data_IF_961611543864
#
_entry.id   IF_961611543864
#
_cell.length_a   1.000
_cell.length_b   1.000
_cell.length_c   1.000
_cell.angle_alpha   90.00
_cell.angle_beta   90.00
_cell.angle_gamma   90.00
#
_symmetry.space_group_name_H-M   'P 1'
#
loop_
_entity.id
_entity.type
_entity.pdbx_description
1 polymer ?
#
# COMPACT_ATOMS: atom_id res chain seq x y z
N UNK A 1 -31.69 25.59 -5.14
CA UNK A 1 -30.40 25.50 -5.12
C UNK A 1 -30.34 24.04 -3.60
N UNK A 2 -29.72 23.38 -4.58
CA UNK A 2 -29.87 21.98 -3.99
C UNK A 2 -28.26 22.11 -3.04
N UNK A 3 -28.81 22.15 -1.67
CA UNK A 3 -28.01 21.74 -0.71
C UNK A 3 -27.33 20.48 -1.67
N UNK A 4 -25.44 20.88 -1.49
CA UNK A 4 -24.83 19.31 -1.80
C UNK A 4 -24.61 18.82 -0.32
N UNK A 5 -25.74 18.33 0.36
CA UNK A 5 -25.14 16.77 1.44
C UNK A 5 -24.35 16.33 0.67
N UNK A 6 -22.79 16.18 0.92
CA UNK A 6 -21.90 15.18 -0.11
C UNK A 6 -22.08 13.98 1.25
N UNK A 7 -22.85 12.96 0.90
CA UNK A 7 -23.00 11.88 0.88
C UNK A 7 -21.41 11.75 1.61
N UNK A 8 -20.39 11.40 2.24
CA UNK A 8 -19.13 11.05 2.87
C UNK A 8 -19.24 9.52 2.47
N UNK A 9 -20.38 8.96 2.74
CA UNK A 9 -19.89 7.70 2.32
C UNK A 9 -20.20 7.07 1.39
N UNK A 10 -21.26 8.30 0.33
CA UNK A 10 -21.11 7.95 -1.51
C UNK A 10 -19.84 8.35 -1.77
N UNK A 11 -19.36 9.25 -1.12
CA UNK A 11 -17.97 9.80 -2.22
C UNK A 11 -16.68 9.04 -1.43
N UNK A 12 -16.34 8.42 -0.25
CA UNK A 12 -15.45 7.30 -0.10
C UNK A 12 -15.86 6.26 -1.03
N UNK A 13 -16.74 5.65 -0.81
CA UNK A 13 -17.41 4.07 -1.57
C UNK A 13 -16.72 4.73 -3.43
N UNK A 14 -17.03 5.89 -3.88
CA UNK A 14 -16.77 6.29 -5.07
C UNK A 14 -15.02 6.01 -5.21
N UNK A 15 -14.26 7.10 -4.17
CA UNK A 15 -13.00 7.59 -4.32
C UNK A 15 -12.05 5.65 -3.92
N UNK A 16 -13.01 5.06 -3.24
CA UNK A 16 -12.50 3.22 -3.39
C UNK A 16 -12.45 3.26 -4.61
N UNK A 17 -13.79 3.01 -5.43
CA UNK A 17 -13.91 1.94 -6.81
C UNK A 17 -12.80 2.52 -7.39
N UNK A 18 -12.48 4.15 -7.47
CA UNK A 18 -11.88 4.65 -8.69
C UNK A 18 -10.15 4.27 -8.10
N UNK A 19 -9.59 4.10 -6.87
CA UNK A 19 -8.45 3.86 -6.58
C UNK A 19 -8.39 2.11 -6.99
N UNK A 20 -9.21 1.39 -6.67
CA UNK A 20 -9.60 -0.47 -7.24
C UNK A 20 -9.00 -0.07 -8.91
N UNK A 21 -9.90 0.33 -9.72
CA UNK A 21 -10.01 0.50 -11.01
C UNK A 21 -8.55 0.90 -11.21
N UNK A 22 -7.81 1.86 -10.96
CA UNK A 22 -6.46 2.59 -10.76
C UNK A 22 -5.48 1.36 -10.20
N UNK A 23 -5.59 0.51 -9.48
CA UNK A 23 -4.59 -0.39 -9.24
C UNK A 23 -4.98 -1.64 -9.74
N UNK A 24 -5.99 -1.84 -10.31
CA UNK A 24 -6.09 -3.25 -11.27
C UNK A 24 -5.59 -2.37 -12.78
N UNK A 25 -5.67 -1.48 -13.79
CA UNK A 25 -5.16 -1.09 -14.79
C UNK A 25 -3.35 -1.20 -14.63
N UNK A 26 -2.96 -0.39 -13.00
CA UNK A 26 -1.68 -0.34 -13.13
C UNK A 26 -1.15 -1.88 -13.12
N UNK A 27 -1.56 -2.63 -12.16
CA UNK A 27 -1.12 -4.15 -12.28
C UNK A 27 -1.25 -4.95 -13.83
N UNK A 28 -2.25 -4.44 -14.62
CA UNK A 28 -2.38 -4.99 -16.05
C UNK A 28 -0.88 -4.64 -16.80
N UNK A 29 -0.68 -3.54 -16.22
CA UNK A 29 0.33 -2.77 -17.07
C UNK A 29 1.49 -3.40 -16.93
N UNK A 30 1.75 -3.62 -15.66
CA UNK A 30 3.02 -3.95 -14.98
C UNK A 30 3.07 -5.66 -14.81
N UNK A 31 2.40 -6.30 -15.37
CA UNK A 31 2.83 -8.07 -15.39
C UNK A 31 3.29 -8.08 -16.43
N UNK A 32 2.65 -7.26 -17.70
CA UNK A 32 4.06 -8.22 -18.70
C UNK A 32 5.13 -8.03 -19.05
N UNK A 33 4.98 -6.56 -18.57
CA UNK A 33 6.68 -6.06 -18.23
C UNK A 33 7.68 -6.68 -17.37
N UNK A 34 7.09 -7.15 -16.28
CA UNK A 34 7.96 -8.03 -14.80
C UNK A 34 8.06 -9.70 -15.52
N UNK A 35 7.11 -9.79 -16.14
CA UNK A 35 7.12 -11.22 -17.17
C UNK A 35 8.19 -11.22 -18.37
N UNK A 36 8.22 -10.50 -19.01
CA UNK A 36 9.35 -10.16 -19.91
C UNK A 36 10.91 -9.85 -19.62
N UNK A 37 10.78 -8.98 -18.20
CA UNK A 37 12.74 -9.88 -17.31
C UNK A 37 12.69 -11.13 -16.74
N UNK A 38 11.78 -11.78 -16.94
CA UNK A 38 12.25 -13.00 -16.37
C UNK A 38 11.40 -12.63 -14.78
N UNK A 39 10.73 -11.84 -14.33
CA UNK A 39 10.65 -12.03 -13.11
C UNK A 39 9.77 -12.90 -12.17
N UNK A 40 9.55 -13.34 -11.45
CA UNK A 40 8.75 -14.54 -10.79
C UNK A 40 7.97 -14.19 -9.60
N UNK A 41 8.40 -13.30 -8.92
CA UNK A 41 8.11 -12.55 -7.51
C UNK A 41 8.37 -11.08 -7.47
N UNK A 42 8.16 -10.39 -6.90
CA UNK A 42 7.91 -9.16 -6.52
C UNK A 42 7.47 -8.78 -4.69
N UNK A 43 8.69 -8.62 -4.28
CA UNK A 43 8.52 -7.50 -2.91
C UNK A 43 9.06 -6.72 -2.45
N UNK A 44 7.52 -5.96 -2.11
CA UNK A 44 7.62 -4.06 -1.82
C UNK A 44 7.53 -4.19 -0.14
N UNK A 45 8.75 -4.09 0.60
CA UNK A 45 8.69 -2.92 1.50
C UNK A 45 8.13 -1.48 1.98
N UNK A 46 7.01 -1.82 2.71
CA UNK A 46 6.18 -0.45 3.10
C UNK A 46 6.58 0.17 4.29
N UNK A 47 6.91 1.57 4.81
CA UNK A 47 6.45 2.02 6.05
C UNK A 47 5.79 3.52 5.91
N UNK A 48 4.98 3.92 6.75
CA UNK A 48 4.63 4.95 7.26
C UNK A 48 4.54 5.25 8.58
N UNK A 49 4.80 6.49 8.88
CA UNK A 49 4.62 6.99 10.34
C UNK A 49 4.78 8.87 10.37
N UNK A 50 3.52 9.20 11.54
CA UNK A 50 3.86 10.76 11.40
C UNK A 50 2.89 11.44 10.06
N UNK A 51 1.93 10.84 9.77
CA UNK A 51 1.05 11.02 8.30
C UNK A 51 2.13 11.19 7.05
N UNK A 52 3.15 10.31 6.77
CA UNK A 52 3.84 10.36 5.99
C UNK A 52 4.61 8.57 5.74
N UNK A 53 4.91 8.55 4.39
CA UNK A 53 5.21 7.01 4.31
C UNK A 53 5.70 6.67 2.89
N UNK A 54 6.74 6.11 2.49
CA UNK A 54 7.00 5.41 1.10
C UNK A 54 6.88 3.92 1.35
N UNK A 55 7.09 3.06 -0.23
CA UNK A 55 8.19 2.06 0.02
C UNK A 55 9.73 2.25 0.29
N UNK A 56 10.15 1.45 0.90
CA UNK A 56 10.94 1.17 1.17
C UNK A 56 12.03 0.85 0.87
N UNK A 57 11.39 -0.15 0.30
CA UNK A 57 12.86 -1.03 -0.77
C UNK A 57 11.19 -2.12 -1.96
N UNK A 58 12.37 -2.15 -3.05
CA UNK A 58 11.79 -3.35 -3.37
C UNK A 58 12.60 -4.29 -4.34
N UNK A 59 12.45 -5.53 -4.24
CA UNK A 59 13.37 -6.79 -4.40
C UNK A 59 12.48 -8.01 -5.40
N UNK A 60 13.08 -8.49 -6.26
CA UNK A 60 12.48 -9.68 -6.98
C UNK A 60 13.22 -10.59 -7.27
N UNK A 61 12.82 -12.01 -7.67
CA UNK A 61 13.09 -13.41 -7.59
C UNK A 61 12.61 -13.49 -8.85
N UNK A 62 13.78 -14.44 -10.04
CA UNK A 62 15.26 -14.46 -9.50
C UNK A 62 15.68 -13.19 -9.21
N UNK A 63 16.84 -13.85 -7.96
CA UNK A 63 17.50 -12.63 -7.85
C UNK A 63 18.75 -11.95 -8.58
N UNK A 64 18.74 -11.01 -8.75
CA UNK A 64 20.05 -10.34 -9.81
C UNK A 64 19.40 -9.92 -11.43
N UNK A 65 18.17 -9.92 -10.87
CA UNK A 65 17.23 -8.84 -12.20
C UNK A 65 17.40 -7.56 -11.75
N UNK A 66 18.08 -6.74 -12.63
CA UNK A 66 17.83 -5.12 -12.38
C UNK A 66 16.18 -4.35 -12.86
N UNK A 67 15.06 -4.48 -12.25
CA UNK A 67 14.31 -3.32 -12.87
C UNK A 67 15.14 -2.29 -13.40
N UNK A 68 14.46 -1.52 -14.56
CA UNK A 68 14.64 -0.31 -15.27
C UNK A 68 13.66 0.85 -14.11
N UNK A 69 14.68 2.00 -14.02
CA UNK A 69 14.17 3.05 -13.02
C UNK A 69 12.66 3.32 -12.79
N UNK A 70 12.46 3.66 -14.21
CA UNK A 70 10.96 4.21 -14.23
C UNK A 70 9.45 2.77 -13.91
N UNK A 71 9.99 1.51 -14.31
CA UNK A 71 9.49 0.27 -13.79
C UNK A 71 9.63 0.21 -12.64
N UNK A 72 10.80 0.43 -11.46
CA UNK A 72 10.86 0.35 -10.38
C UNK A 72 10.32 1.17 -9.78
N UNK A 73 9.92 2.38 -9.96
CA UNK A 73 8.96 3.76 -9.29
C UNK A 73 7.75 3.49 -9.65
N UNK A 74 6.79 2.70 -10.76
CA UNK A 74 5.62 2.40 -10.98
C UNK A 74 5.27 0.87 -10.55
N UNK A 75 6.22 0.23 -9.99
CA UNK A 75 5.87 -1.25 -8.70
C UNK A 75 6.02 -0.26 -7.43
N UNK A 76 6.69 0.35 -6.84
CA UNK A 76 6.38 1.21 -5.98
C UNK A 76 5.58 1.93 -5.95
N UNK A 77 5.05 2.90 -6.76
CA UNK A 77 3.62 3.05 -6.60
C UNK A 77 2.60 2.59 -6.53
N UNK A 78 2.31 1.45 -7.51
CA UNK A 78 1.73 0.44 -7.12
C UNK A 78 1.59 -0.50 -5.98
N UNK A 79 2.95 -0.68 -5.37
CA UNK A 79 2.32 -1.29 -3.59
C UNK A 79 2.13 -0.45 -2.57
N UNK A 80 2.46 1.05 -2.73
CA UNK A 80 2.10 1.50 -2.03
C UNK A 80 0.36 2.51 -2.07
N UNK A 81 0.20 2.24 -3.47
CA UNK A 81 -1.32 2.52 -3.79
C UNK A 81 -2.61 1.36 -3.09
N UNK A 82 -1.63 -0.28 -3.39
CA UNK A 82 -2.37 -1.10 -2.93
C UNK A 82 -2.38 -1.22 -1.37
N UNK A 83 -1.25 -1.01 -0.80
CA UNK A 83 -1.40 -1.09 0.97
C UNK A 83 -2.35 -0.03 1.55
N UNK A 84 -2.26 1.21 0.93
CA UNK A 84 -2.74 2.06 1.36
C UNK A 84 -4.77 2.25 1.12
N UNK A 85 -4.65 1.54 -0.23
CA UNK A 85 -6.44 0.83 -0.31
C UNK A 85 -6.78 -0.28 0.74
N UNK A 86 -6.20 -0.99 1.23
CA UNK A 86 -6.48 -2.26 2.03
C UNK A 86 -6.35 -1.15 3.68
N UNK A 87 -5.34 -0.59 3.68
CA UNK A 87 -5.02 -0.33 5.04
C UNK A 87 -5.40 1.48 4.94
N UNK A 88 -6.23 2.19 4.84
CA UNK A 88 -6.24 4.04 4.59
C UNK A 88 -5.82 4.66 6.27
N UNK A 89 -5.06 5.48 5.72
CA UNK A 89 -4.79 6.00 6.66
C UNK A 89 -3.54 5.59 7.84
N UNK A 90 -2.71 4.08 7.12
CA UNK A 90 -1.89 3.55 8.41
C UNK A 90 -0.88 4.24 8.51
N UNK A 91 -0.46 5.35 7.70
CA UNK A 91 0.80 6.41 7.95
C UNK A 91 0.39 7.19 8.97
N UNK A 92 -0.72 7.05 9.50
CA UNK A 92 -1.01 8.23 10.58
C UNK A 92 -0.32 8.11 11.50
N UNK A 93 -0.04 8.79 12.52
CA UNK A 93 0.34 9.55 13.92
C UNK A 93 1.77 8.24 13.94
N UNK A 94 1.60 6.86 15.24
CA UNK A 94 2.03 5.75 15.09
C UNK A 94 2.87 4.96 13.89
N UNK A 95 1.95 5.50 12.85
CA UNK A 95 2.21 4.58 11.63
C UNK A 95 1.84 3.27 11.57
N UNK A 96 2.71 2.77 10.52
CA UNK A 96 2.16 1.12 9.93
C UNK A 96 3.48 0.73 8.96
N UNK A 97 3.54 -0.36 8.74
CA UNK A 97 4.60 -1.38 7.75
C UNK A 97 3.87 -2.16 7.44
N UNK A 98 4.75 -2.94 6.36
CA UNK A 98 4.18 -4.32 5.85
C UNK A 98 4.84 -4.53 4.44
N UNK A 99 4.42 -5.59 4.13
CA UNK A 99 5.12 -6.10 2.50
C UNK A 99 3.91 -6.64 1.87
N UNK A 100 4.48 -5.91 0.18
CA UNK A 100 3.41 -6.44 -0.14
C UNK A 100 4.31 -7.77 -1.41
N UNK A 101 3.86 -8.54 -1.17
CA UNK A 101 4.38 -9.91 -1.88
C UNK A 101 3.57 -10.07 -3.30
N UNK A 102 4.01 -10.03 -4.81
CA UNK A 102 3.45 -10.13 -5.71
C UNK A 102 3.87 -11.28 -6.37
N UNK A 103 3.04 -12.97 -7.09
CA UNK A 103 3.68 -13.89 -7.57
C UNK A 103 3.14 -13.58 -8.68
N UNK A 104 4.16 -12.78 -9.51
CA UNK A 104 3.94 -12.69 -11.36
C UNK A 104 3.72 -13.66 -11.97
N UNK A 105 4.26 -15.19 -11.58
CA UNK A 105 3.64 -16.41 -12.01
C UNK A 105 2.45 -16.70 -11.75
N UNK A 106 1.71 -16.78 -11.02
CA UNK A 106 0.38 -16.98 -11.00
C UNK A 106 -0.58 -15.86 -10.89
N UNK A 107 0.29 -14.58 -10.86
CA UNK A 107 -0.71 -12.88 -10.59
C UNK A 107 -1.61 -13.46 -9.34
N UNK A 108 -0.63 -13.45 -8.69
CA UNK A 108 -1.56 -13.72 -6.83
C UNK A 108 -0.59 -12.32 -6.10
N UNK A 109 -1.08 -11.70 -5.29
CA UNK A 109 -0.77 -10.24 -4.35
C UNK A 109 -1.81 -10.85 -3.29
N UNK A 110 -0.42 -10.40 -2.37
CA UNK A 110 -0.62 -11.06 -0.93
C UNK A 110 -0.01 -9.78 0.06
N UNK A 111 -0.52 -9.35 1.41
CA UNK A 111 -0.57 -7.94 2.04
C UNK A 111 0.04 -8.50 3.58
N UNK A 112 1.24 -8.59 3.76
CA UNK A 112 1.65 -8.89 5.34
C UNK A 112 1.56 -7.38 5.99
N UNK A 113 0.58 -6.88 6.98
CA UNK A 113 0.95 -5.40 7.23
C UNK A 113 0.37 -5.51 8.93
N UNK A 114 1.25 -5.04 9.06
CA UNK A 114 1.46 -4.25 10.52
C UNK A 114 0.97 -2.84 10.77
N UNK A 115 -0.32 -2.37 11.81
CA UNK A 115 -0.41 -1.08 12.21
C UNK A 115 0.66 -0.68 13.70
N UNK A 116 1.24 0.06 13.84
CA UNK A 116 1.85 0.46 15.05
C UNK A 116 0.72 1.28 15.93
N UNK A 117 0.57 1.16 17.18
CA UNK A 117 0.17 1.78 18.56
C UNK A 117 0.60 2.09 19.63
N UNK A 118 0.28 3.28 20.35
CA UNK A 118 0.75 3.50 21.57
C UNK A 118 -0.69 3.60 22.49
N UNK A 119 -0.57 2.79 23.65
CA UNK A 119 -1.56 2.74 24.84
C UNK A 119 -0.95 3.21 26.18
N UNK A 120 -1.72 4.40 26.40
CA UNK A 120 -1.31 4.76 28.11
C UNK A 120 -2.29 4.67 28.74
N UNK A 121 -2.11 3.71 29.82
CA UNK A 121 -3.26 3.96 30.90
C UNK A 121 -2.74 5.00 31.91
N UNK A 122 -3.93 5.57 32.54
CA UNK A 122 -3.32 6.95 33.60
C UNK A 122 -4.27 6.40 34.94
N UNK A 123 -3.89 6.11 35.88
CA UNK A 123 -4.58 6.08 37.17
C UNK A 123 -4.41 7.40 38.15
N UNK A 124 -5.17 7.92 38.99
CA UNK A 124 -5.13 8.91 39.62
C UNK A 124 -5.97 8.60 41.32
N UNK A 125 -5.34 9.03 41.82
CA UNK A 125 -5.56 8.69 43.39
C UNK A 125 -5.31 10.10 44.39
N UNK A 126 -6.52 10.55 45.00
CA UNK A 126 -6.04 11.57 45.25
C UNK A 126 -7.00 11.61 47.37
N UNK A 127 -6.00 12.30 48.04
CA UNK A 127 -6.17 11.56 49.33
C UNK A 127 -5.92 9.93 49.74
N UNK A 128 -4.82 9.96 49.42
CA UNK A 128 -4.02 8.30 50.14
C UNK A 128 -3.56 8.29 50.86
#
# INVERSE_FOLDING_TARGET
MTDPQIDFAETMAKWQAEREAANKAARGELLPQLRALGVTEVAAEYEGYGDSGNVEDVTVQPAGIELPDDLRTKVEDFAWSVAYHQHPGFENNEGGYGTLTWDVTADSITLDHADRYVECSHSFDEGL
#
